data_IF_112038865673
#
_entry.id   IF_112038865673
#
_cell.length_a   1.000
_cell.length_b   1.000
_cell.length_c   1.000
_cell.angle_alpha   90.00
_cell.angle_beta   90.00
_cell.angle_gamma   90.00
#
_symmetry.space_group_name_H-M   'P 1'
#
loop_
_entity.id
_entity.type
_entity.pdbx_description
1 polymer ?
#
# COMPACT_ATOMS: atom_id res chain seq x y z
N UNK A 1 -6.51 -51.61 -9.84
CA UNK A 1 -5.31 -50.65 -9.80
C UNK A 1 -6.31 -49.83 -11.47
N UNK A 2 -6.38 -48.44 -10.48
CA UNK A 2 -7.13 -47.43 -11.54
C UNK A 2 -6.61 -45.80 -10.88
N UNK A 3 -5.59 -46.10 -11.53
CA UNK A 3 -4.75 -44.79 -10.75
C UNK A 3 -6.05 -43.40 -11.14
N UNK A 4 -6.41 -42.62 -10.87
CA UNK A 4 -7.13 -40.97 -10.71
C UNK A 4 -6.40 -40.24 -10.34
N UNK A 5 -5.52 -40.01 -11.23
CA UNK A 5 -4.30 -38.77 -11.54
C UNK A 5 -5.48 -37.32 -11.84
N UNK A 6 -5.69 -36.80 -10.80
CA UNK A 6 -6.79 -35.35 -10.27
C UNK A 6 -5.37 -34.79 -10.74
N UNK A 7 -5.25 -34.37 -11.67
CA UNK A 7 -4.51 -32.61 -12.33
C UNK A 7 -5.72 -31.49 -12.26
N UNK A 8 -5.30 -30.91 -11.37
CA UNK A 8 -5.90 -29.55 -10.87
C UNK A 8 -5.67 -28.55 -11.69
N UNK A 9 -6.67 -28.87 -12.85
CA UNK A 9 -6.15 -27.51 -14.01
C UNK A 9 -5.91 -26.48 -13.81
N UNK A 10 -4.44 -25.95 -14.02
CA UNK A 10 -4.36 -24.65 -13.58
C UNK A 10 -4.93 -23.36 -14.29
N UNK A 11 -5.84 -22.37 -13.68
CA UNK A 11 -6.84 -21.54 -14.50
C UNK A 11 -6.15 -20.86 -15.75
N UNK A 12 -6.44 -20.87 -16.49
CA UNK A 12 -5.68 -20.73 -17.96
C UNK A 12 -6.23 -19.01 -18.08
N UNK A 13 -5.33 -18.56 -16.96
CA UNK A 13 -5.31 -16.77 -16.89
C UNK A 13 -4.09 -16.85 -18.30
N UNK A 14 -4.57 -16.16 -19.40
CA UNK A 14 -4.03 -15.80 -20.25
C UNK A 14 -3.75 -14.30 -20.27
N UNK A 15 -2.51 -13.73 -21.03
CA UNK A 15 -2.56 -13.11 -22.19
C UNK A 15 -2.44 -11.38 -21.24
N UNK A 16 -2.77 -10.83 -21.11
CA UNK A 16 -2.66 -9.63 -20.53
C UNK A 16 -3.42 -9.20 -18.96
N UNK A 17 -4.17 -10.25 -18.47
CA UNK A 17 -5.30 -10.45 -17.10
C UNK A 17 -4.51 -10.82 -16.51
N UNK A 18 -3.17 -11.90 -16.72
CA UNK A 18 -2.74 -12.53 -15.32
C UNK A 18 -1.83 -10.94 -14.91
N UNK A 19 -1.20 -10.15 -15.58
CA UNK A 19 -0.70 -8.88 -15.48
C UNK A 19 -1.35 -8.10 -14.38
N UNK A 20 -2.40 -8.25 -14.59
CA UNK A 20 -3.45 -6.65 -13.75
C UNK A 20 -3.61 -8.08 -12.45
N UNK A 21 -3.85 -8.84 -12.46
CA UNK A 21 -4.30 -9.79 -11.15
C UNK A 21 -2.57 -9.97 -10.48
N UNK A 22 -1.67 -9.65 -10.90
CA UNK A 22 -0.44 -9.96 -10.08
C UNK A 22 0.08 -8.22 -9.67
N UNK A 23 -0.67 -7.08 -11.08
CA UNK A 23 -0.27 -5.94 -10.22
C UNK A 23 -1.58 -5.49 -8.90
N UNK A 24 -2.48 -6.87 -8.72
CA UNK A 24 -3.14 -6.38 -7.00
C UNK A 24 -4.17 -5.30 -7.15
N UNK A 25 -4.86 -5.19 -7.91
CA UNK A 25 -6.05 -3.45 -7.84
C UNK A 25 -5.89 -3.31 -6.48
N UNK A 26 -6.50 -4.41 -5.73
CA UNK A 26 -6.97 -4.27 -4.57
C UNK A 26 -6.37 -3.19 -3.50
N UNK A 27 -4.45 -3.17 -3.93
CA UNK A 27 -3.99 -2.51 -3.36
C UNK A 27 -3.74 -1.17 -3.85
N UNK A 28 -3.82 -0.63 -4.92
CA UNK A 28 -3.96 0.46 -5.75
C UNK A 28 -4.73 1.41 -4.56
N UNK A 29 -5.46 1.17 -3.95
CA UNK A 29 -6.06 2.31 -3.12
C UNK A 29 -4.84 3.08 -1.96
N UNK A 30 -4.45 2.30 -1.85
CA UNK A 30 -3.01 2.43 -0.81
C UNK A 30 -2.14 3.70 -1.34
N UNK A 31 -1.78 3.01 -3.14
CA UNK A 31 -1.28 4.39 -3.48
C UNK A 31 -1.95 5.50 -3.92
N UNK A 32 -3.11 5.90 -4.41
CA UNK A 32 -3.71 6.68 -5.07
C UNK A 32 -4.05 7.74 -3.85
N UNK A 33 -5.01 7.17 -3.12
CA UNK A 33 -5.35 7.83 -1.94
C UNK A 33 -4.43 8.93 -1.39
N UNK A 34 -3.10 8.50 -0.90
CA UNK A 34 -1.73 9.46 -0.61
C UNK A 34 -2.08 10.71 -1.51
N UNK A 35 -1.55 10.42 -2.95
CA UNK A 35 -1.63 11.51 -4.13
C UNK A 35 -2.55 12.35 -4.60
N UNK A 36 -4.22 11.85 -3.80
CA UNK A 36 -5.38 12.71 -4.40
C UNK A 36 -5.27 13.64 -2.73
N UNK A 37 -4.72 13.29 -1.73
CA UNK A 37 -5.04 14.03 -0.67
C UNK A 37 -3.92 14.96 -0.48
N UNK A 38 -2.98 14.69 -0.77
CA UNK A 38 -1.79 15.38 -1.12
C UNK A 38 -1.77 16.13 -2.07
N UNK A 39 -2.11 16.15 -3.30
CA UNK A 39 -2.84 17.21 -4.07
C UNK A 39 -3.45 18.48 -3.28
N UNK A 40 -4.87 17.78 -2.80
CA UNK A 40 -5.49 18.88 -2.59
C UNK A 40 -4.92 19.80 -0.99
N UNK A 41 -4.35 18.90 -0.58
CA UNK A 41 -3.13 19.83 0.74
C UNK A 41 -2.30 20.57 -0.32
N UNK A 42 -1.58 20.40 -1.47
CA UNK A 42 -0.97 21.48 -1.96
C UNK A 42 -1.03 22.31 -2.88
N UNK A 43 -2.21 22.88 -3.25
CA UNK A 43 -3.27 23.52 -3.55
C UNK A 43 -3.51 24.26 -2.42
N UNK A 44 -3.11 24.12 -1.25
CA UNK A 44 -3.80 25.38 -0.13
C UNK A 44 -2.16 26.26 -0.62
N UNK A 45 -1.33 25.94 -0.96
CA UNK A 45 0.00 27.14 -0.85
C UNK A 45 0.27 28.02 -1.84
N UNK A 46 -0.83 27.69 -2.52
CA UNK A 46 -0.57 28.23 -4.31
C UNK A 46 -1.65 29.31 -4.61
N UNK A 47 -1.43 30.60 -5.12
CA UNK A 47 -2.27 31.54 -5.60
C UNK A 47 -2.83 31.09 -6.94
N UNK A 48 -2.25 29.75 -7.87
CA UNK A 48 -2.46 29.62 -9.03
C UNK A 48 -3.22 27.96 -8.73
N UNK A 49 -3.66 27.30 -7.92
CA UNK A 49 -4.52 26.17 -7.53
C UNK A 49 -3.75 24.89 -7.87
N UNK A 50 -4.57 23.65 -8.48
CA UNK A 50 -3.81 22.32 -8.66
C UNK A 50 -2.96 22.50 -10.05
N UNK A 51 -1.38 21.80 -9.91
CA UNK A 51 -0.88 21.92 -10.98
C UNK A 51 -1.29 20.60 -11.64
N UNK A 52 -2.16 20.45 -12.62
CA UNK A 52 -2.77 18.85 -12.50
C UNK A 52 -1.62 17.93 -13.85
N UNK A 53 -0.36 18.37 -13.91
CA UNK A 53 0.53 17.34 -14.73
C UNK A 53 1.60 16.82 -13.80
N UNK A 54 1.50 17.95 -12.95
CA UNK A 54 2.61 17.40 -11.38
C UNK A 54 1.69 15.94 -10.28
N UNK A 55 0.18 16.45 -10.30
CA UNK A 55 -0.50 15.43 -9.45
C UNK A 55 -0.80 14.34 -10.84
N UNK A 56 -0.67 14.26 -12.26
CA UNK A 56 -0.41 12.90 -12.86
C UNK A 56 0.73 12.53 -13.06
N UNK A 57 2.18 12.66 -12.89
CA UNK A 57 3.41 12.10 -12.50
C UNK A 57 3.42 12.02 -11.09
N UNK A 58 2.89 12.37 -10.21
CA UNK A 58 3.01 11.77 -8.98
C UNK A 58 1.74 10.18 -8.66
N UNK A 59 0.84 10.83 -9.38
CA UNK A 59 0.20 9.27 -9.54
C UNK A 59 0.72 8.27 -10.02
N UNK A 60 1.27 8.58 -11.54
CA UNK A 60 2.16 7.46 -11.92
C UNK A 60 3.24 7.00 -11.68
N UNK A 61 4.12 7.91 -10.31
CA UNK A 61 4.58 7.26 -9.51
C UNK A 61 4.58 6.37 -8.31
N UNK A 62 3.43 6.77 -7.73
CA UNK A 62 3.21 6.19 -6.72
C UNK A 62 2.11 4.97 -7.34
N UNK A 63 1.66 4.73 -8.36
CA UNK A 63 1.06 3.46 -8.60
C UNK A 63 1.67 2.67 -9.49
N UNK A 64 2.63 3.08 -10.14
CA UNK A 64 4.12 2.81 -11.22
C UNK A 64 5.17 2.05 -9.66
N UNK A 65 5.28 1.96 -8.73
CA UNK A 65 6.09 1.75 -7.51
C UNK A 65 5.06 0.79 -6.88
N UNK A 66 4.14 1.01 -6.67
CA UNK A 66 3.35 -0.28 -6.04
C UNK A 66 2.64 -0.84 -6.74
N UNK A 67 2.99 -1.28 -8.01
CA UNK A 67 2.73 -2.26 -9.02
C UNK A 67 4.29 -3.11 -8.84
N UNK A 68 5.09 -2.34 -9.42
CA UNK A 68 6.47 -2.56 -9.10
C UNK A 68 6.99 -3.42 -7.85
N UNK A 69 6.36 -2.80 -6.97
CA UNK A 69 6.89 -3.59 -5.58
C UNK A 69 5.86 -5.10 -5.12
N UNK A 70 4.76 -4.80 -5.76
CA UNK A 70 3.72 -5.92 -5.60
C UNK A 70 5.05 -7.28 -6.90
N UNK A 71 4.84 -6.82 -8.51
CA UNK A 71 6.19 -7.81 -8.44
C UNK A 71 7.24 -8.39 -8.06
N UNK A 72 8.21 -7.46 -7.65
CA UNK A 72 9.13 -7.86 -6.61
C UNK A 72 8.84 -8.52 -5.47
N UNK A 73 7.77 -8.44 -5.03
CA UNK A 73 7.38 -9.42 -3.90
C UNK A 73 6.82 -10.56 -3.83
N UNK A 74 6.39 -10.62 -5.60
CA UNK A 74 5.81 -11.99 -6.40
C UNK A 74 7.24 -12.35 -6.85
N UNK A 75 8.07 -12.24 -7.46
CA UNK A 75 9.80 -12.24 -7.91
C UNK A 75 10.19 -13.28 -6.89
N UNK A 76 10.44 -12.33 -5.40
CA UNK A 76 11.08 -12.90 -4.60
C UNK A 76 11.03 -14.14 -3.71
N UNK A 77 9.66 -14.12 -3.34
CA UNK A 77 8.80 -15.11 -2.72
C UNK A 77 8.76 -16.28 -3.41
N UNK A 78 8.34 -16.34 -4.64
CA UNK A 78 8.10 -17.39 -5.80
C UNK A 78 9.94 -17.83 -5.58
N UNK A 79 11.11 -17.40 -5.96
CA UNK A 79 12.25 -17.29 -6.03
C UNK A 79 12.27 -18.78 -4.91
N UNK A 80 12.23 -17.79 -3.60
CA UNK A 80 12.32 -18.18 -2.38
C UNK A 80 11.38 -19.69 -2.05
N UNK A 81 10.70 -19.41 -2.87
CA UNK A 81 8.90 -20.70 -2.21
C UNK A 81 8.37 -20.81 -1.09
N UNK A 82 8.74 -19.48 -0.84
CA UNK A 82 7.74 -19.04 0.51
C UNK A 82 6.09 -19.10 0.38
N UNK A 83 5.87 -18.75 -0.90
CA UNK A 83 4.23 -18.89 -1.63
C UNK A 83 3.43 -20.00 -1.84
N UNK A 84 4.20 -21.12 -2.24
CA UNK A 84 3.91 -22.21 -2.28
C UNK A 84 2.78 -22.66 -1.63
N UNK A 85 2.59 -22.32 -0.44
CA UNK A 85 1.48 -22.66 0.57
C UNK A 85 0.09 -21.55 1.12
N UNK A 86 0.51 -20.20 0.41
CA UNK A 86 -0.19 -19.07 0.31
C UNK A 86 -1.84 -19.36 0.58
N UNK A 87 -2.47 -18.73 0.95
CA UNK A 87 -4.11 -18.64 1.36
C UNK A 87 -3.88 -17.27 0.89
N UNK A 88 -4.29 -16.94 -0.32
CA UNK A 88 -5.01 -15.29 -1.07
C UNK A 88 -4.34 -15.36 -2.69
N UNK A 89 -4.72 -13.72 -2.86
CA UNK A 89 -4.11 -13.69 -4.53
C UNK A 89 -3.12 -14.04 -5.07
N UNK A 90 -3.76 -14.99 -6.37
CA UNK A 90 -2.74 -15.60 -7.40
C UNK A 90 -1.82 -15.02 -7.06
N UNK A 91 -0.29 -14.93 -7.30
CA UNK A 91 1.35 -15.11 -7.54
C UNK A 91 1.41 -15.31 -8.93
N UNK A 92 1.89 -14.62 -10.03
CA UNK A 92 2.35 -15.10 -11.22
C UNK A 92 3.41 -16.34 -11.22
N UNK A 93 4.63 -15.87 -10.38
CA UNK A 93 5.47 -17.14 -9.85
C UNK A 93 5.16 -17.91 -9.55
N UNK A 94 4.81 -18.35 -8.44
CA UNK A 94 4.25 -19.71 -7.89
C UNK A 94 3.17 -20.76 -8.27
N UNK A 95 2.32 -19.68 -9.36
CA UNK A 95 1.38 -20.42 -9.77
C UNK A 95 1.90 -20.78 -11.25
N UNK A 96 3.08 -20.26 -11.79
CA UNK A 96 3.43 -20.57 -13.15
C UNK A 96 2.93 -20.04 -14.39
N UNK A 97 2.37 -18.80 -14.07
CA UNK A 97 1.53 -17.84 -14.86
C UNK A 97 2.71 -17.30 -15.85
N UNK A 98 4.05 -16.75 -15.19
CA UNK A 98 4.81 -16.24 -15.41
C UNK A 98 6.08 -16.99 -14.71
N UNK A 99 7.30 -17.00 -15.80
CA UNK A 99 8.56 -16.96 -15.69
C UNK A 99 8.95 -15.94 -14.16
N UNK A 100 10.04 -16.42 -13.26
CA UNK A 100 10.82 -15.61 -12.33
C UNK A 100 11.32 -13.97 -13.09
N UNK A 101 11.81 -14.83 -14.18
CA UNK A 101 12.55 -13.99 -14.92
C UNK A 101 11.94 -12.57 -15.44
N UNK A 102 10.93 -12.85 -16.34
CA UNK A 102 9.44 -12.26 -16.34
C UNK A 102 8.92 -11.24 -15.38
N UNK A 103 8.61 -11.63 -14.67
CA UNK A 103 8.21 -11.00 -13.50
C UNK A 103 8.90 -9.80 -12.65
N UNK A 104 10.46 -10.35 -12.63
CA UNK A 104 11.30 -9.36 -12.71
C UNK A 104 11.36 -8.40 -13.55
N UNK A 105 11.61 -8.64 -14.55
CA UNK A 105 11.29 -7.46 -15.52
C UNK A 105 10.39 -6.72 -15.52
N UNK A 106 9.15 -7.00 -15.32
CA UNK A 106 7.72 -6.17 -14.99
C UNK A 106 8.40 -5.64 -13.73
N UNK A 107 8.67 -5.93 -12.87
CA UNK A 107 8.73 -5.22 -11.85
C UNK A 107 9.62 -3.93 -11.83
N UNK A 108 11.08 -4.23 -12.49
CA UNK A 108 12.11 -3.02 -13.31
C UNK A 108 11.53 -2.13 -14.35
N UNK A 109 10.34 -2.30 -15.01
CA UNK A 109 9.69 -1.46 -15.91
C UNK A 109 8.94 -0.51 -15.01
N UNK A 110 7.93 -1.38 -14.44
CA UNK A 110 7.25 -0.59 -13.65
C UNK A 110 8.02 0.61 -12.44
N UNK A 111 9.10 0.21 -12.12
CA UNK A 111 10.23 0.76 -11.46
C UNK A 111 11.06 2.45 -12.75
N UNK A 112 11.25 1.69 -13.91
CA UNK A 112 11.10 2.52 -14.93
C UNK A 112 10.45 3.94 -14.89
N UNK A 113 9.41 3.29 -15.12
CA UNK A 113 8.37 4.15 -15.57
C UNK A 113 7.60 5.22 -14.06
N UNK A 114 8.07 4.93 -13.26
CA UNK A 114 8.09 5.79 -12.13
C UNK A 114 9.22 6.30 -11.79
N UNK A 115 10.65 5.96 -11.95
CA UNK A 115 11.61 6.92 -12.63
C UNK A 115 11.53 7.78 -13.39
N UNK A 116 11.03 7.82 -14.78
CA UNK A 116 10.77 8.94 -15.70
C UNK A 116 9.84 10.04 -15.01
N UNK A 117 8.90 9.50 -14.47
CA UNK A 117 7.75 10.92 -14.06
C UNK A 117 8.18 11.10 -13.05
N UNK A 118 8.79 10.70 -12.14
CA UNK A 118 10.11 11.06 -11.09
C UNK A 118 10.98 11.92 -11.25
N UNK A 119 11.64 11.97 -12.59
CA UNK A 119 12.63 12.93 -13.23
C UNK A 119 11.86 13.95 -13.35
N UNK A 120 10.96 13.79 -14.10
CA UNK A 120 10.18 15.12 -14.57
C UNK A 120 10.03 16.25 -13.62
N UNK A 121 9.41 15.43 -12.09
CA UNK A 121 8.80 16.17 -11.10
C UNK A 121 10.32 16.95 -10.69
N UNK A 122 11.39 15.98 -10.42
CA UNK A 122 12.90 16.40 -9.79
C UNK A 122 13.00 17.86 -10.58
N UNK A 123 12.98 17.65 -11.89
CA UNK A 123 13.12 18.54 -12.69
C UNK A 123 12.70 19.85 -13.17
N UNK A 124 11.66 19.68 -12.32
CA UNK A 124 10.64 21.07 -12.24
C UNK A 124 10.46 21.57 -11.27
N UNK A 125 10.46 20.69 -9.67
CA UNK A 125 10.34 21.27 -8.55
C UNK A 125 11.68 21.23 -7.54
N UNK A 126 12.05 19.77 -7.28
CA UNK A 126 13.94 20.22 -6.58
C UNK A 126 14.38 18.84 -6.88
N UNK A 127 15.81 18.98 -7.76
CA UNK A 127 16.71 17.76 -7.84
C UNK A 127 16.90 16.76 -6.15
N UNK A 128 16.31 17.25 -5.23
CA UNK A 128 16.29 16.14 -4.02
C UNK A 128 15.19 14.93 -3.99
N UNK A 129 13.98 15.70 -4.68
CA UNK A 129 13.32 14.31 -5.22
C UNK A 129 14.04 12.78 -5.90
N UNK A 130 14.88 13.39 -6.50
CA UNK A 130 15.91 11.78 -7.10
C UNK A 130 16.39 11.11 -5.64
N UNK A 131 16.68 11.55 -4.67
CA UNK A 131 16.62 11.05 -3.55
C UNK A 131 16.12 10.22 -2.82
N UNK A 132 14.47 11.00 -2.80
CA UNK A 132 13.45 10.69 -2.36
C UNK A 132 13.22 9.01 -3.37
N UNK A 133 12.69 9.28 -4.48
CA UNK A 133 12.79 8.05 -5.28
C UNK A 133 13.66 7.33 -5.14
N UNK A 134 14.88 7.36 -5.28
CA UNK A 134 16.17 5.74 -4.71
C UNK A 134 15.63 5.26 -3.77
N UNK A 135 15.30 6.31 -2.15
CA UNK A 135 14.89 5.39 -1.90
C UNK A 135 13.64 4.81 -1.47
N UNK A 136 12.51 5.12 -2.12
CA UNK A 136 11.21 4.41 -2.67
C UNK A 136 11.94 2.87 -3.33
N UNK A 137 12.20 3.10 -4.10
CA UNK A 137 13.26 2.63 -5.11
C UNK A 137 13.77 1.19 -4.06
N UNK A 138 14.74 1.61 -3.64
CA UNK A 138 15.28 0.60 -2.04
C UNK A 138 14.45 -0.22 -1.60
N UNK A 139 13.68 1.15 -0.69
CA UNK A 139 12.49 0.16 0.17
C UNK A 139 11.83 -0.57 -0.74
N UNK A 140 10.84 -0.29 -1.88
CA UNK A 140 9.98 -1.52 -2.78
C UNK A 140 10.83 -2.82 -2.76
N UNK A 141 12.14 -2.42 -3.11
CA UNK A 141 13.00 -3.73 -3.59
C UNK A 141 13.14 -4.61 -2.36
N UNK A 142 13.46 -4.06 -1.18
CA UNK A 142 14.20 -4.89 -0.23
C UNK A 142 12.99 -4.92 0.84
N UNK A 143 11.74 -4.75 0.35
CA UNK A 143 10.63 -5.03 1.87
C UNK A 143 10.74 -7.27 1.43
N UNK A 144 10.88 -7.48 0.28
CA UNK A 144 10.53 -9.25 0.19
C UNK A 144 12.40 -9.69 -0.56
N UNK A 145 13.33 -8.53 -0.62
CA UNK A 145 13.93 -9.01 -1.82
C UNK A 145 15.20 -8.31 -0.74
N UNK A 146 16.47 -8.97 -1.35
CA UNK A 146 17.85 -9.43 -0.61
C UNK A 146 17.92 -10.25 -0.01
N UNK A 147 19.22 -9.87 0.71
CA UNK A 147 19.81 -11.12 1.74
C UNK A 147 19.11 -11.11 3.29
N UNK A 148 18.89 -9.64 3.67
CA UNK A 148 17.75 -9.86 4.78
C UNK A 148 16.49 -8.65 4.53
N UNK A 149 15.10 -9.21 3.87
CA UNK A 149 14.32 -8.46 3.59
C UNK A 149 13.62 -7.85 5.10
N UNK A 150 13.32 -6.03 5.21
CA UNK A 150 13.15 -5.50 6.08
C UNK A 150 11.41 -6.28 6.74
N UNK A 151 10.90 -6.49 5.42
CA UNK A 151 9.34 -7.16 5.88
C UNK A 151 9.74 -8.83 6.71
N UNK A 152 10.73 -9.09 6.17
CA UNK A 152 11.10 -10.11 6.96
C UNK A 152 11.17 -9.67 8.73
N UNK A 153 11.92 -8.99 8.77
CA UNK A 153 12.06 -7.99 10.21
C UNK A 153 11.61 -7.92 10.69
N UNK A 154 10.00 -7.94 10.56
CA UNK A 154 8.62 -6.95 11.20
C UNK A 154 9.06 -5.81 11.13
N UNK A 155 9.37 -5.39 10.20
CA UNK A 155 9.34 -3.41 10.28
C UNK A 155 8.61 -2.47 9.09
N UNK A 156 7.47 -4.23 8.26
CA UNK A 156 6.52 -3.69 7.39
C UNK A 156 6.28 -2.14 7.48
N UNK A 157 5.28 -2.66 8.76
CA UNK A 157 4.64 -1.62 8.99
C UNK A 157 4.64 0.15 9.15
N UNK A 158 5.99 0.20 9.49
CA UNK A 158 7.14 1.35 9.77
C UNK A 158 7.09 1.96 8.57
N UNK A 159 7.92 0.62 7.41
CA UNK A 159 8.28 1.39 6.29
C UNK A 159 6.55 1.68 5.41
N UNK A 160 5.64 1.11 5.48
CA UNK A 160 4.22 1.55 4.73
C UNK A 160 3.84 2.29 5.88
N UNK A 161 3.84 3.10 6.60
CA UNK A 161 3.48 3.97 7.44
C UNK A 161 4.64 5.33 6.88
N UNK A 162 5.36 4.86 6.87
CA UNK A 162 6.60 6.79 6.07
C UNK A 162 6.54 6.36 5.10
N UNK A 163 6.71 5.46 3.87
CA UNK A 163 6.54 5.55 2.55
C UNK A 163 4.71 5.56 1.41
N UNK A 164 3.98 5.10 1.83
CA UNK A 164 1.97 5.51 2.09
C UNK A 164 1.96 6.39 2.66
N UNK A 165 2.26 6.67 3.81
CA UNK A 165 1.79 8.03 4.41
C UNK A 165 2.37 8.91 4.46
N UNK A 166 3.54 9.75 4.86
CA UNK A 166 4.31 10.44 4.66
C UNK A 166 5.16 10.62 3.39
N UNK A 167 5.70 10.05 3.01
CA UNK A 167 6.68 9.97 1.89
C UNK A 167 5.28 10.49 0.37
N UNK A 168 4.71 9.39 -0.05
CA UNK A 168 3.57 9.99 -0.65
C UNK A 168 2.89 10.95 -0.49
N UNK A 169 1.99 10.86 0.70
CA UNK A 169 1.03 12.18 0.60
C UNK A 169 1.50 13.99 1.25
N UNK A 170 2.51 13.50 1.77
CA UNK A 170 3.40 14.78 2.12
C UNK A 170 4.14 15.45 0.69
N UNK A 171 4.65 14.28 -0.15
CA UNK A 171 5.37 14.35 -0.78
C UNK A 171 4.66 14.64 -2.51
N UNK A 172 3.55 14.45 -2.37
CA UNK A 172 2.42 14.96 -2.99
C UNK A 172 1.85 16.02 -3.02
N UNK A 173 1.63 16.80 -1.88
CA UNK A 173 1.76 17.73 -1.73
C UNK A 173 3.00 19.33 -2.26
N UNK A 174 4.37 18.65 -1.70
CA UNK A 174 5.19 19.26 -1.77
C UNK A 174 5.62 19.65 -3.42
N UNK A 175 5.49 18.41 -4.22
CA UNK A 175 5.17 18.51 -5.72
C UNK A 175 4.58 19.88 -6.60
N UNK A 176 3.21 19.95 -5.78
CA UNK A 176 2.55 21.13 -6.36
C UNK A 176 3.50 22.29 -6.26
N UNK A 177 3.96 23.13 -4.97
CA UNK A 177 4.96 24.49 -5.31
C UNK A 177 5.86 24.34 -4.30
N UNK A 178 6.22 23.25 -3.97
CA UNK A 178 8.04 23.31 -3.60
C UNK A 178 7.94 23.36 -2.26
N UNK A 179 6.78 23.25 -1.29
CA UNK A 179 6.62 23.43 -0.06
C UNK A 179 5.86 22.75 0.60
N UNK A 180 7.04 22.16 2.15
CA UNK A 180 6.55 21.20 3.00
C UNK A 180 5.62 22.44 4.06
N UNK A 181 4.21 21.45 4.43
CA UNK A 181 3.61 22.35 5.06
C UNK A 181 2.86 20.99 6.02
N UNK A 182 2.73 22.26 7.70
CA UNK A 182 1.86 21.26 8.95
C UNK A 182 0.78 20.57 8.22
N UNK A 183 0.02 20.78 7.50
CA UNK A 183 -1.35 20.36 7.20
C UNK A 183 -0.99 19.35 6.01
N UNK A 184 -0.18 19.30 5.51
CA UNK A 184 0.46 18.03 4.85
C UNK A 184 1.66 16.90 5.22
N UNK A 185 1.69 17.33 6.52
CA UNK A 185 2.28 16.36 7.57
C UNK A 185 1.44 15.68 8.56
N UNK A 186 -0.05 16.44 8.68
CA UNK A 186 -1.11 16.00 9.65
C UNK A 186 -2.12 15.16 8.74
N UNK A 187 -2.19 15.51 6.92
CA UNK A 187 -3.05 14.85 6.70
C UNK A 187 -2.80 13.47 6.02
N UNK A 188 -0.69 13.10 6.09
CA UNK A 188 -0.29 11.75 5.74
C UNK A 188 -0.18 10.63 6.92
N UNK A 189 -0.88 11.23 8.15
CA UNK A 189 -1.01 10.26 9.35
C UNK A 189 -2.16 9.32 9.24
N UNK A 190 -3.42 9.74 9.03
CA UNK A 190 -4.80 9.05 9.13
C UNK A 190 -4.37 8.25 7.63
N UNK A 191 -3.93 8.71 6.33
CA UNK A 191 -3.66 8.15 5.12
C UNK A 191 -2.91 6.83 5.55
N UNK A 192 -1.61 7.23 5.86
CA UNK A 192 -0.77 5.98 6.28
C UNK A 192 -0.91 4.96 7.09
N UNK A 193 -1.42 5.34 8.42
CA UNK A 193 -2.33 4.06 9.61
C UNK A 193 -3.81 3.98 8.80
N UNK A 194 -4.28 4.16 7.84
CA UNK A 194 -5.19 3.35 6.52
C UNK A 194 -4.24 1.84 6.17
N UNK A 195 -2.98 2.68 5.51
CA UNK A 195 -2.24 2.02 5.06
C UNK A 195 -1.69 0.54 5.63
N UNK A 196 -1.09 0.72 6.98
CA UNK A 196 -1.09 -0.08 7.92
C UNK A 196 -2.10 -0.81 8.11
N UNK A 197 -3.11 -0.61 8.23
CA UNK A 197 -4.17 -1.45 8.23
C UNK A 197 -4.32 -2.38 7.28
N UNK A 198 -4.24 -1.65 6.17
CA UNK A 198 -3.57 -3.08 4.32
C UNK A 198 -2.97 -3.56 4.71
N UNK A 199 -1.82 -3.51 5.41
CA UNK A 199 -0.71 -4.44 5.45
C UNK A 199 -1.07 -6.02 6.56
N UNK A 200 -1.06 -4.86 7.85
CA UNK A 200 -1.91 -5.85 9.11
C UNK A 200 -2.68 -6.73 8.50
N UNK A 201 -4.53 -6.45 7.93
CA UNK A 201 -5.28 -7.38 7.58
C UNK A 201 -4.05 -8.38 6.72
N UNK A 202 -3.16 -8.10 5.62
CA UNK A 202 -2.80 -9.36 4.97
C UNK A 202 -1.85 -10.42 5.93
N UNK A 203 -1.06 -9.57 6.68
CA UNK A 203 -0.19 -10.16 7.78
C UNK A 203 -1.19 -11.32 8.76
N UNK A 204 -1.58 -10.37 9.24
CA UNK A 204 -2.67 -11.41 9.74
C UNK A 204 -3.28 -12.82 9.45
N UNK A 205 -4.12 -12.57 8.07
CA UNK A 205 -4.51 -13.65 6.80
C UNK A 205 -2.84 -14.71 6.98
N UNK A 206 -2.03 -13.95 6.69
CA UNK A 206 -0.81 -15.09 6.18
C UNK A 206 0.34 -15.30 7.33
N UNK A 207 -0.42 -15.34 8.93
CA UNK A 207 0.38 -15.38 9.92
C UNK A 207 1.23 -17.03 10.17
N UNK A 208 -0.09 -17.94 10.16
CA UNK A 208 0.74 -19.06 9.98
C UNK A 208 1.30 -19.60 9.10
N UNK A 209 1.46 -19.28 7.68
CA UNK A 209 2.15 -19.61 6.44
C UNK A 209 3.42 -18.71 6.49
N UNK A 210 3.71 -17.66 7.39
CA UNK A 210 4.56 -16.39 7.10
C UNK A 210 5.49 -17.54 8.06
N UNK A 211 5.00 -17.69 9.27
CA UNK A 211 5.84 -18.70 10.18
C UNK A 211 6.09 -19.73 9.93
N UNK A 212 5.89 -20.82 9.44
CA UNK A 212 6.17 -21.27 8.50
C UNK A 212 7.49 -21.72 7.76
N UNK A 213 7.38 -20.57 7.29
CA UNK A 213 8.56 -20.30 5.90
C UNK A 213 9.63 -19.16 6.51
N UNK A 214 9.62 -19.20 7.83
CA UNK A 214 10.63 -18.46 8.82
C UNK A 214 10.41 -17.05 8.60
N UNK A 215 9.42 -16.45 7.90
CA UNK A 215 9.34 -15.21 7.69
C UNK A 215 8.77 -14.61 8.82
N UNK A 216 9.88 -13.44 9.45
CA UNK A 216 9.15 -13.17 11.22
C UNK A 216 8.32 -11.67 10.90
N UNK A 217 7.30 -11.83 9.99
CA UNK A 217 6.58 -10.43 10.04
C UNK A 217 6.28 -9.63 11.54
N UNK A 218 5.67 -8.71 11.39
CA UNK A 218 5.59 -8.24 12.93
C UNK A 218 4.24 -8.44 13.55
N UNK A 219 2.85 -9.52 12.79
CA UNK A 219 2.01 -9.95 12.88
C UNK A 219 2.17 -11.38 14.04
N UNK A 220 3.44 -11.94 13.07
CA UNK A 220 3.98 -13.33 13.63
C UNK A 220 4.83 -13.72 14.83
N UNK A 221 6.18 -11.69 14.81
CA UNK A 221 6.49 -11.44 16.15
C UNK A 221 5.69 -11.29 16.95
N UNK A 222 4.66 -10.44 17.15
CA UNK A 222 3.96 -9.98 17.74
C UNK A 222 2.74 -11.45 18.26
N UNK A 223 2.43 -11.93 17.54
CA UNK A 223 1.38 -13.33 17.92
C UNK A 223 -0.18 -12.80 17.12
N UNK A 224 -0.83 -13.68 17.01
CA UNK A 224 -2.12 -13.30 16.00
C UNK A 224 -2.99 -12.00 17.45
N UNK A 225 -3.39 -12.24 19.08
CA UNK A 225 -4.08 -11.82 19.34
C UNK A 225 -3.01 -10.38 19.38
N UNK A 226 -1.87 -9.84 19.67
CA UNK A 226 -1.54 -8.59 19.68
C UNK A 226 -2.11 -7.92 18.29
N UNK A 227 -1.58 -8.85 17.62
CA UNK A 227 -1.55 -8.25 16.03
C UNK A 227 -2.88 -7.72 15.53
N UNK A 228 -4.10 -8.23 15.85
CA UNK A 228 -5.49 -7.91 16.00
C UNK A 228 -5.52 -6.82 16.79
N UNK A 229 -5.08 -6.58 18.04
CA UNK A 229 -4.94 -4.91 18.84
C UNK A 229 -4.39 -4.05 17.67
N UNK A 230 -3.03 -4.77 17.51
CA UNK A 230 -2.47 -3.41 16.22
C UNK A 230 -3.52 -2.86 15.47
N UNK A 231 -3.94 -3.87 14.55
CA UNK A 231 -5.14 -3.41 12.86
C UNK A 231 -5.72 -2.46 14.09
N UNK A 232 -7.15 -2.72 15.02
CA UNK A 232 -7.63 -2.01 16.11
C UNK A 232 -7.32 -0.56 16.09
N UNK A 233 -6.10 -0.40 16.86
CA UNK A 233 -5.31 0.75 17.56
C UNK A 233 -5.16 1.34 16.40
N UNK A 234 -4.22 0.90 14.68
CA UNK A 234 -4.38 1.69 13.97
C UNK A 234 -5.39 2.31 13.25
N UNK A 235 -6.57 1.34 13.26
CA UNK A 235 -7.50 1.72 12.69
C UNK A 235 -8.43 2.78 12.99
N UNK A 236 -8.54 3.16 15.01
CA UNK A 236 -8.65 3.84 15.76
C UNK A 236 -7.92 5.10 15.36
N UNK A 237 -6.74 5.28 15.49
CA UNK A 237 -5.93 6.07 15.58
C UNK A 237 -5.87 7.11 13.93
N UNK A 238 -6.16 6.29 13.06
CA UNK A 238 -6.39 6.84 11.79
C UNK A 238 -7.89 7.82 11.69
N UNK A 239 -9.02 7.43 12.21
CA UNK A 239 -9.84 8.68 12.80
C UNK A 239 -9.85 9.35 13.52
N UNK A 240 -8.95 9.01 14.61
CA UNK A 240 -8.98 10.41 15.66
C UNK A 240 -7.52 11.35 14.88
N UNK A 241 -6.53 10.81 14.51
CA UNK A 241 -5.81 12.20 13.85
C UNK A 241 -6.55 12.43 12.84
N UNK A 242 -7.61 12.29 12.40
CA UNK A 242 -8.07 13.43 11.58
C UNK A 242 -8.53 14.72 12.30
N UNK A 243 -8.29 14.52 13.79
CA UNK A 243 -8.72 15.81 13.98
C UNK A 243 -7.05 16.79 14.59
N UNK A 244 -6.08 15.97 13.97
CA UNK A 244 -5.10 16.77 13.45
C UNK A 244 -5.01 17.49 12.54
N UNK A 245 -6.19 17.20 11.55
CA UNK A 245 -5.96 18.09 9.99
C UNK A 245 -6.79 19.00 10.14
N UNK A 246 -7.93 18.72 11.25
CA UNK A 246 -9.15 20.05 11.49
C UNK A 246 -8.65 21.05 12.21
N UNK A 247 -7.50 21.06 12.94
CA UNK A 247 -6.99 22.11 13.27
C UNK A 247 -6.31 23.06 12.58
N UNK A 248 -6.37 22.90 11.35
CA UNK A 248 -5.80 23.74 9.94
C UNK A 248 -7.37 24.03 9.30
N UNK A 249 -8.05 22.69 9.17
CA UNK A 249 -8.91 22.72 8.25
C UNK A 249 -10.18 21.64 8.73
N UNK A 250 -11.07 23.09 9.75
CA UNK A 250 -12.00 22.14 9.80
C UNK A 250 -12.70 21.31 9.79
N UNK A 251 -13.09 21.71 8.31
CA UNK A 251 -14.30 20.68 7.29
C UNK A 251 -13.33 19.09 6.82
N UNK A 252 -12.57 18.75 7.73
CA UNK A 252 -11.55 17.57 7.57
C UNK A 252 -12.27 16.51 8.27
N UNK A 253 -13.09 16.92 9.52
CA UNK A 253 -13.68 16.02 10.28
C UNK A 253 -15.14 15.47 9.38
N UNK A 254 -15.21 15.92 8.07
CA UNK A 254 -16.15 15.12 7.00
C UNK A 254 -15.92 13.51 6.84
N UNK A 255 -14.32 13.35 7.44
CA UNK A 255 -14.08 12.11 6.80
C UNK A 255 -14.29 10.61 8.15
N UNK A 256 -15.06 11.62 9.40
CA UNK A 256 -15.67 10.87 10.49
C UNK A 256 -16.47 10.68 9.95
N UNK A 257 -17.28 10.69 9.00
CA UNK A 257 -18.52 10.44 8.45
C UNK A 257 -18.41 8.38 8.30
N UNK A 258 -17.25 8.65 7.61
CA UNK A 258 -17.36 7.08 7.34
C UNK A 258 -16.93 6.12 8.58
N UNK A 259 -16.80 6.55 10.04
CA UNK A 259 -16.50 5.70 10.66
C UNK A 259 -17.29 4.81 11.24
N UNK A 260 -18.53 4.23 10.57
CA UNK A 260 -19.32 3.32 10.68
C UNK A 260 -18.70 2.00 9.77
N UNK A 261 -18.34 2.40 8.40
CA UNK A 261 -17.66 1.43 7.97
C UNK A 261 -16.60 0.30 8.84
N UNK A 262 -15.62 1.24 9.35
CA UNK A 262 -15.17 0.52 10.29
C UNK A 262 -15.74 -0.84 11.36
N UNK A 263 -16.87 -0.51 11.93
CA UNK A 263 -17.40 -1.34 12.61
C UNK A 263 -17.47 -2.71 12.05
N UNK A 264 -17.81 -2.94 10.95
CA UNK A 264 -18.03 -4.58 10.34
C UNK A 264 -16.72 -5.40 10.67
N UNK A 265 -15.53 -4.74 10.08
CA UNK A 265 -14.16 -5.43 9.50
C UNK A 265 -13.04 -5.50 11.39
N UNK A 266 -13.63 -4.20 11.55
CA UNK A 266 -13.11 -4.34 13.36
C UNK A 266 -13.68 -5.42 14.34
N UNK A 267 -15.03 -5.99 14.07
CA UNK A 267 -15.79 -6.50 14.87
C UNK A 267 -14.95 -7.95 14.39
N UNK A 268 -14.96 -8.01 13.29
CA UNK A 268 -14.53 -9.34 12.54
C UNK A 268 -13.12 -9.73 12.80
N UNK A 269 -12.25 -8.83 12.80
CA UNK A 269 -10.80 -9.19 13.75
C UNK A 269 -10.63 -9.44 14.92
N UNK A 270 -11.31 -8.56 15.70
CA UNK A 270 -11.50 -9.08 17.10
C UNK A 270 -11.91 -9.91 17.53
N UNK A 271 -13.56 -10.27 16.42
CA UNK A 271 -14.04 -12.12 17.16
C UNK A 271 -12.79 -13.27 16.38
N UNK A 272 -12.23 -12.81 16.00
CA UNK A 272 -10.87 -13.92 15.82
C UNK A 272 -10.65 -14.59 14.20
N UNK A 273 -11.09 -13.77 13.37
CA UNK A 273 -11.13 -14.06 12.00
C UNK A 273 -9.51 -14.47 11.35
N UNK A 274 -9.35 -15.80 10.69
CA UNK A 274 -8.16 -15.61 10.33
C UNK A 274 -8.39 -16.35 9.09
N UNK A 275 -7.05 -16.14 8.07
CA UNK A 275 -6.61 -16.91 7.14
C UNK A 275 -7.92 -16.29 6.17
N UNK A 276 -8.70 -17.42 5.42
CA UNK A 276 -9.56 -16.92 3.99
C UNK A 276 -10.55 -15.53 4.41
N UNK A 277 -11.02 -15.75 6.05
CA UNK A 277 -12.22 -14.88 6.43
C UNK A 277 -11.37 -13.41 6.66
N UNK A 278 -10.62 -13.43 6.46
CA UNK A 278 -9.68 -12.01 6.69
C UNK A 278 -9.76 -11.07 4.89
N UNK A 279 -9.70 -11.93 4.11
CA UNK A 279 -10.18 -11.42 2.75
C UNK A 279 -11.41 -10.11 2.56
N UNK A 280 -12.97 -10.61 3.53
CA UNK A 280 -13.48 -9.81 3.36
C UNK A 280 -13.00 -8.48 4.04
N UNK A 281 -12.06 -8.53 4.89
CA UNK A 281 -11.94 -7.27 6.58
C UNK A 281 -10.66 -6.15 4.96
N UNK A 282 -9.61 -7.30 4.40
CA UNK A 282 -8.89 -6.26 3.27
C UNK A 282 -9.53 -5.36 2.20
N UNK A 283 -10.82 -6.13 2.33
CA UNK A 283 -11.65 -5.29 1.25
C UNK A 283 -12.41 -4.17 1.47
N UNK A 284 -12.58 -4.62 2.68
CA UNK A 284 -13.40 -3.24 3.44
C UNK A 284 -12.91 -2.47 3.90
N UNK A 285 -11.46 -2.85 4.47
CA UNK A 285 -10.44 -1.84 5.06
C UNK A 285 -9.58 -0.88 3.91
N UNK A 286 -9.64 -1.96 2.27
CA UNK A 286 -9.26 -0.86 1.09
C UNK A 286 -10.20 0.14 0.68
N UNK A 287 -11.69 -0.27 0.93
CA UNK A 287 -12.65 0.71 0.77
C UNK A 287 -12.83 1.86 2.04
N UNK A 288 -12.48 1.60 3.43
CA UNK A 288 -12.47 2.63 4.29
C UNK A 288 -11.84 3.43 3.92
N UNK A 289 -10.12 3.69 3.39
CA UNK A 289 -9.37 4.10 2.63
C UNK A 289 -9.64 5.03 1.73
N UNK A 290 -10.41 4.72 1.18
CA UNK A 290 -10.91 5.37 -0.24
C UNK A 290 -11.89 6.42 -0.14
N UNK A 291 -12.82 5.79 1.15
CA UNK A 291 -14.00 6.67 1.37
C UNK A 291 -13.48 8.11 2.27
N UNK A 292 -12.10 7.80 3.75
CA UNK A 292 -12.01 8.53 4.49
C UNK A 292 -10.90 9.65 3.10
N UNK A 293 -10.34 8.94 2.23
CA UNK A 293 -9.68 9.75 1.61
C UNK A 293 -9.95 10.64 0.57
N UNK A 294 -11.29 10.14 0.32
CA UNK A 294 -12.02 11.10 -0.45
C UNK A 294 -13.05 12.50 0.60
N UNK A 295 -13.44 12.00 1.54
CA UNK A 295 -14.09 12.76 2.39
C UNK A 295 -12.70 13.92 2.81
N UNK A 296 -11.47 13.52 3.14
CA UNK A 296 -10.91 13.88 4.01
C UNK A 296 -10.01 15.14 2.73
N UNK A 297 -10.05 14.80 1.53
CA UNK A 297 -9.23 15.64 0.31
C UNK A 297 -10.81 16.76 0.18
N UNK A 298 -12.01 16.04 -0.05
CA UNK A 298 -13.28 17.20 0.09
C UNK A 298 -13.28 17.83 1.26
N UNK A 299 -13.02 17.96 2.76
CA UNK A 299 -12.88 18.32 3.91
C UNK A 299 -11.96 19.51 3.55
N UNK A 300 -10.56 18.87 3.57
CA UNK A 300 -9.38 20.00 2.91
C UNK A 300 -9.87 21.29 1.78
N UNK A 301 -10.28 20.64 0.82
CA UNK A 301 -10.84 21.52 -0.36
C UNK A 301 -11.62 23.08 0.13
N UNK A 302 -12.60 22.39 1.28
CA UNK A 302 -13.17 23.15 1.43
C UNK A 302 -13.07 24.13 2.53
#
# INVERSE_FOLDING_TARGET
MTGVSASAGTPSIGGARRWVVGARPRTLAAAAVPVVVGTVVGRLGASGGVVWWRAGCAAVVALAIQVGTNYANDYADGVRGTDARRVGPLRLTSSGLATPAQVRTASLLAFGVAGAAGLALAASVSWWLIAVGLACFVAGWLYTGGPKPYGYLGLGEVFVFAFFGLVATAGSAYVQHGRMTATAIAASVPVGLLSVCLLESNNLRDIDGDRAVAKRTLAVRLGARRARWLYIGALAASFASVGLVAWWRPYALLALVALPLAWRPGASVLAGADGPKLLPVLAATGRIQLVVGALLAIGIAL
#
